data_IF_337523679004
#
_entry.id   IF_337523679004
#
_cell.length_a   1.000
_cell.length_b   1.000
_cell.length_c   1.000
_cell.angle_alpha   90.00
_cell.angle_beta   90.00
_cell.angle_gamma   90.00
#
_symmetry.space_group_name_H-M   'P 1'
#
loop_
_entity.id
_entity.type
_entity.pdbx_description
1 polymer ?
#
# COMPACT_ATOMS: atom_id res chain seq x y z
N UNK A 1 -0.79 13.10 5.46
CA UNK A 1 -0.77 11.71 5.33
C UNK A 1 -2.03 11.38 4.17
N UNK A 2 -1.23 10.06 2.97
CA UNK A 2 -1.54 10.07 1.37
C UNK A 2 -2.67 8.72 1.41
N UNK A 3 -3.04 8.26 0.52
CA UNK A 3 -4.43 7.42 0.30
C UNK A 3 -3.33 6.40 0.41
N UNK A 4 -2.00 6.44 -0.13
CA UNK A 4 -1.04 5.18 0.00
C UNK A 4 -0.11 5.14 0.49
N UNK A 5 0.84 4.18 1.09
CA UNK A 5 2.12 4.22 1.43
C UNK A 5 3.44 3.13 0.60
N UNK A 6 4.43 2.87 0.70
CA UNK A 6 5.03 2.26 0.52
C UNK A 6 5.98 1.83 1.36
N UNK A 7 5.72 0.59 1.67
CA UNK A 7 6.19 -0.77 2.69
C UNK A 7 7.61 -1.13 2.22
N UNK A 8 8.68 -0.77 2.38
CA UNK A 8 10.03 -1.74 1.62
C UNK A 8 10.70 -2.67 2.97
N UNK A 9 10.99 -3.27 2.15
CA UNK A 9 11.75 -4.42 2.97
C UNK A 9 13.39 -4.99 2.48
N UNK A 10 14.63 -4.90 3.07
CA UNK A 10 15.48 -5.33 2.48
C UNK A 10 15.99 -6.36 3.21
N UNK A 11 16.67 -7.19 2.33
CA UNK A 11 17.13 -8.75 2.21
C UNK A 11 18.54 -8.60 1.96
N UNK A 12 19.49 -8.65 3.18
CA UNK A 12 21.06 -9.16 2.34
C UNK A 12 20.71 -10.57 2.70
N UNK A 13 21.31 -11.04 1.43
CA UNK A 13 21.71 -12.37 1.04
C UNK A 13 23.34 -12.97 1.61
N UNK A 14 23.63 -14.08 1.80
CA UNK A 14 24.94 -14.86 2.16
C UNK A 14 25.68 -14.13 1.04
N UNK A 15 25.49 -13.85 -0.01
CA UNK A 15 26.82 -13.48 -0.74
C UNK A 15 26.85 -11.82 -1.61
N UNK A 16 26.44 -11.67 -0.43
CA UNK A 16 26.76 -9.59 0.22
C UNK A 16 26.11 -9.06 -0.70
N UNK A 17 24.96 -9.24 -1.68
CA UNK A 17 23.86 -8.81 -2.80
C UNK A 17 22.54 -8.15 -1.77
N UNK A 18 22.15 -7.69 -2.04
CA UNK A 18 21.04 -6.49 -1.31
C UNK A 18 19.87 -6.85 -2.46
N UNK A 19 18.79 -7.51 -1.70
CA UNK A 19 17.62 -7.41 -2.24
C UNK A 19 16.09 -6.50 -1.80
N UNK A 20 16.16 -5.39 -2.30
CA UNK A 20 14.97 -4.84 -1.80
C UNK A 20 13.45 -4.68 -2.24
N UNK A 21 12.31 -5.46 -1.54
CA UNK A 21 11.12 -5.66 -1.86
C UNK A 21 10.59 -4.19 -1.26
N UNK A 22 9.59 -3.93 -2.19
CA UNK A 22 8.64 -2.53 -2.45
C UNK A 22 7.49 -3.10 -2.53
N UNK A 23 6.32 -2.95 -1.66
CA UNK A 23 5.29 -3.06 -1.58
C UNK A 23 4.14 -1.66 -1.32
N UNK A 24 3.11 -1.66 -2.18
CA UNK A 24 2.61 -0.39 -2.23
C UNK A 24 1.07 -1.08 -1.34
N UNK A 25 0.93 -0.21 -0.21
CA UNK A 25 -0.70 -0.42 0.61
C UNK A 25 -1.53 1.12 0.74
N UNK A 26 -2.34 0.49 0.89
CA UNK A 26 -3.56 1.65 1.59
C UNK A 26 -3.65 1.85 3.03
N UNK A 27 -3.21 3.13 2.98
CA UNK A 27 -3.48 3.62 4.20
C UNK A 27 -5.28 3.43 4.86
N UNK A 28 -5.59 3.60 6.19
CA UNK A 28 -7.00 3.53 7.14
C UNK A 28 -7.62 4.84 5.96
N UNK A 29 -7.04 5.61 6.26
CA UNK A 29 -7.82 6.95 5.08
C UNK A 29 -8.04 6.61 3.73
N UNK A 30 -6.89 6.04 2.94
CA UNK A 30 -7.47 5.41 2.00
C UNK A 30 -8.38 4.17 1.51
N UNK A 31 -8.51 3.38 2.90
CA UNK A 31 -9.32 2.38 3.05
C UNK A 31 -11.28 3.01 2.99
N UNK A 32 -11.40 4.07 3.84
CA UNK A 32 -12.54 5.02 4.14
C UNK A 32 -12.60 5.24 2.45
N UNK A 33 -11.66 6.05 2.24
CA UNK A 33 -12.00 6.66 0.83
C UNK A 33 -12.41 5.79 -0.17
N UNK A 34 -12.38 4.62 -0.83
CA UNK A 34 -12.23 3.60 -1.82
C UNK A 34 -13.72 3.61 -1.22
N UNK A 35 -14.07 2.92 -0.16
CA UNK A 35 -15.15 2.43 0.78
C UNK A 35 -16.69 3.21 0.50
N UNK A 36 -16.18 4.53 0.74
CA UNK A 36 -17.17 5.58 0.43
C UNK A 36 -17.62 5.71 -1.00
N UNK A 37 -16.36 5.90 -1.97
CA UNK A 37 -16.64 6.14 -3.54
C UNK A 37 -17.41 4.81 -3.90
N UNK A 38 -16.66 3.38 -3.95
CA UNK A 38 -17.82 2.78 -4.54
C UNK A 38 -19.09 2.22 -4.39
N UNK A 39 -19.47 2.13 -2.86
CA UNK A 39 -20.50 2.60 -2.03
C UNK A 39 -21.66 3.29 -2.71
N UNK A 40 -20.82 4.95 -3.11
CA UNK A 40 -21.93 5.45 -3.52
C UNK A 40 -22.37 5.55 -4.68
N UNK A 41 -21.32 4.56 -5.11
CA UNK A 41 -22.10 4.40 -7.01
C UNK A 41 -23.08 3.41 -7.20
N UNK A 42 -23.33 2.17 -6.34
CA UNK A 42 -24.01 1.34 -5.45
C UNK A 42 -25.56 1.64 -5.07
N UNK A 43 -25.66 3.11 -4.94
CA UNK A 43 -26.88 3.76 -3.91
C UNK A 43 -26.90 4.50 -5.01
N UNK A 44 -27.21 4.36 -6.11
CA UNK A 44 -27.66 5.67 -6.91
C UNK A 44 -28.32 4.78 -8.39
#
# INVERSE_FOLDING_TARGET
MRLFFVKETSITNPDGSIRITKTTKVTGKGQMYFINKFQDNMLS
#
